data_IF_891562495910
#
_entry.id   IF_891562495910
#
_cell.length_a   1.000
_cell.length_b   1.000
_cell.length_c   1.000
_cell.angle_alpha   90.00
_cell.angle_beta   90.00
_cell.angle_gamma   90.00
#
_symmetry.space_group_name_H-M   'P 1'
#
loop_
_entity.id
_entity.type
_entity.pdbx_description
1 polymer ?
#
# COMPACT_ATOMS: atom_id res chain seq x y z
N UNK A 1 2.99 15.11 -1.66
CA UNK A 1 3.49 15.57 -0.05
C UNK A 1 2.61 15.86 0.32
N UNK A 2 1.25 16.42 -0.35
CA UNK A 2 -0.02 16.50 0.60
C UNK A 2 -0.78 15.73 1.32
N UNK A 3 -0.58 14.58 0.67
CA UNK A 3 -0.99 12.50 0.88
C UNK A 3 -0.05 12.70 1.94
N UNK A 4 1.28 12.59 2.23
CA UNK A 4 2.32 12.73 3.25
C UNK A 4 2.09 13.66 4.40
N UNK A 5 1.39 14.96 3.97
CA UNK A 5 1.27 15.54 5.33
C UNK A 5 -0.10 15.06 5.81
N UNK A 6 -1.27 14.90 4.95
CA UNK A 6 -2.27 14.58 5.22
C UNK A 6 -2.38 12.94 6.28
N UNK A 7 -1.57 11.93 5.86
CA UNK A 7 -0.80 10.81 6.38
C UNK A 7 -0.76 11.38 8.18
N UNK A 8 0.36 11.90 7.97
CA UNK A 8 1.26 12.08 9.27
C UNK A 8 -0.09 12.58 10.08
N UNK A 9 -0.61 13.44 9.76
CA UNK A 9 -1.56 14.65 10.89
C UNK A 9 -2.46 13.51 11.05
N UNK A 10 -2.75 12.09 10.22
CA UNK A 10 -3.83 11.96 10.87
C UNK A 10 -3.18 10.54 11.90
N UNK A 11 -1.66 10.08 11.35
CA UNK A 11 -1.22 9.50 12.55
C UNK A 11 -0.64 9.94 14.04
N UNK A 12 -0.52 11.41 13.96
CA UNK A 12 -0.53 12.15 15.13
C UNK A 12 -1.77 12.72 15.58
N UNK A 13 -3.14 12.66 14.96
CA UNK A 13 -4.16 12.58 15.46
C UNK A 13 -4.65 11.46 16.11
N UNK A 14 -4.59 10.56 15.79
CA UNK A 14 -4.72 9.22 16.42
C UNK A 14 -3.94 8.78 17.70
N UNK A 15 -2.69 9.15 17.72
CA UNK A 15 -1.61 9.61 18.89
C UNK A 15 -1.76 10.30 19.61
N UNK A 16 -2.83 11.37 19.55
CA UNK A 16 -3.82 12.26 20.50
C UNK A 16 -4.69 11.47 21.33
N UNK A 17 -6.09 10.93 20.84
CA UNK A 17 -7.33 10.65 20.32
C UNK A 17 -6.93 9.20 21.73
N UNK A 18 -5.81 8.45 21.61
CA UNK A 18 -5.64 7.29 22.07
C UNK A 18 -4.88 7.45 23.25
N UNK A 19 -4.34 8.66 23.62
CA UNK A 19 -3.50 9.04 24.59
C UNK A 19 -3.94 8.40 26.29
N UNK A 20 -5.77 8.96 26.51
CA UNK A 20 -6.29 8.43 27.77
C UNK A 20 -6.99 7.04 27.60
N UNK A 21 -7.00 6.71 26.69
CA UNK A 21 -8.25 5.08 26.11
C UNK A 21 -9.71 5.28 25.99
N UNK A 22 -9.76 6.57 26.35
CA UNK A 22 -11.30 7.04 25.92
C UNK A 22 -11.41 8.18 24.95
N UNK A 23 -12.67 8.26 24.36
CA UNK A 23 -12.88 8.84 22.76
C UNK A 23 -14.05 9.30 22.82
N UNK A 24 -13.89 10.93 23.09
CA UNK A 24 -14.84 11.95 23.50
C UNK A 24 -15.63 12.28 21.70
N UNK A 25 -17.03 12.90 22.06
CA UNK A 25 -17.38 13.51 20.97
C UNK A 25 -16.82 14.20 20.28
N UNK A 26 -16.02 15.25 20.63
CA UNK A 26 -14.96 16.27 20.37
C UNK A 26 -13.94 15.45 19.04
N UNK A 27 -13.31 14.22 19.99
CA UNK A 27 -12.29 13.83 19.27
C UNK A 27 -12.70 12.77 17.84
N UNK A 28 -13.88 12.30 17.76
CA UNK A 28 -14.80 11.58 17.24
C UNK A 28 -15.03 12.65 15.99
N UNK A 29 -15.82 13.67 16.19
CA UNK A 29 -15.76 14.76 14.93
C UNK A 29 -14.54 15.28 14.27
N UNK A 30 -13.25 14.98 15.08
CA UNK A 30 -11.87 15.69 14.51
C UNK A 30 -11.62 14.53 13.52
N UNK A 31 -11.92 13.19 13.88
CA UNK A 31 -11.84 12.04 12.79
C UNK A 31 -12.64 12.23 11.56
N UNK A 32 -14.13 12.51 11.75
CA UNK A 32 -14.58 12.98 10.48
C UNK A 32 -14.23 14.37 10.08
N UNK A 33 -14.42 15.27 10.42
CA UNK A 33 -13.64 16.38 9.88
C UNK A 33 -12.44 16.14 9.01
N UNK A 34 -11.36 15.32 9.48
CA UNK A 34 -9.92 14.64 9.29
C UNK A 34 -10.70 14.45 7.44
N UNK A 35 -11.47 13.06 7.55
CA UNK A 35 -12.18 12.65 6.27
C UNK A 35 -12.69 13.40 5.58
N UNK A 36 -13.47 14.45 5.76
CA UNK A 36 -14.51 15.62 4.93
C UNK A 36 -13.14 16.30 4.48
N UNK A 37 -11.80 16.81 5.05
CA UNK A 37 -11.35 17.63 4.22
C UNK A 37 -10.69 17.21 3.66
N UNK A 38 -9.88 15.81 3.38
CA UNK A 38 -9.50 15.54 2.51
C UNK A 38 -10.09 14.40 1.41
N UNK A 39 -11.35 14.60 1.54
CA UNK A 39 -12.02 13.73 0.24
C UNK A 39 -11.88 14.36 -0.90
N UNK A 40 -11.30 15.33 -1.80
CA UNK A 40 -10.76 15.62 -2.79
C UNK A 40 -9.54 15.02 -3.13
N UNK A 41 -8.09 15.14 -1.83
CA UNK A 41 -7.58 14.75 -2.28
C UNK A 41 -7.25 13.20 -2.44
N UNK A 42 -8.26 12.40 -1.51
CA UNK A 42 -8.98 10.90 -1.84
C UNK A 42 -9.20 10.49 -3.58
N UNK A 43 -10.09 11.47 -3.97
CA UNK A 43 -10.17 11.11 -5.08
C UNK A 43 -9.37 11.54 -6.29
N UNK A 44 -8.27 12.85 -6.16
CA UNK A 44 -7.41 12.74 -7.22
C UNK A 44 -5.73 11.97 -6.76
N UNK A 45 -5.69 11.01 -5.63
CA UNK A 45 -4.52 10.32 -5.09
C UNK A 45 -4.87 8.70 -4.65
N UNK A 46 -4.56 8.15 -6.04
CA UNK A 46 -5.58 6.44 -5.91
C UNK A 46 -4.88 5.77 -4.72
N UNK A 47 -3.60 5.87 -4.13
CA UNK A 47 -2.81 5.00 -3.32
C UNK A 47 -3.85 6.00 -1.59
N UNK A 48 -4.10 6.88 -1.49
CA UNK A 48 -4.78 7.74 -0.89
C UNK A 48 -6.07 7.15 -0.52
N UNK A 49 -6.71 7.47 -2.12
CA UNK A 49 -8.00 7.17 -1.71
C UNK A 49 -8.11 6.10 -1.34
N UNK A 50 -7.51 5.14 -1.20
CA UNK A 50 -7.92 3.59 -0.82
C UNK A 50 -7.87 3.33 0.27
N UNK A 51 -6.77 4.13 1.04
CA UNK A 51 -6.11 4.47 2.62
C UNK A 51 -7.40 5.18 3.00
N UNK A 52 -8.09 6.54 2.35
CA UNK A 52 -8.96 7.22 3.18
C UNK A 52 -10.37 6.44 3.36
N UNK A 53 -10.52 5.86 1.49
CA UNK A 53 -11.98 4.87 2.18
C UNK A 53 -11.97 3.99 3.46
N UNK A 54 -10.97 3.44 3.30
CA UNK A 54 -11.02 2.08 4.38
C UNK A 54 -11.33 2.95 6.01
N UNK A 55 -10.78 4.22 6.01
CA UNK A 55 -10.38 5.50 7.48
C UNK A 55 -11.78 5.57 7.44
N UNK A 56 -12.64 6.44 6.49
CA UNK A 56 -13.61 6.51 6.29
C UNK A 56 -14.73 5.31 6.40
N UNK A 57 -14.72 3.90 6.50
CA UNK A 57 -15.55 3.51 6.57
C UNK A 57 -15.95 2.92 8.01
N UNK A 58 -14.55 3.25 8.47
CA UNK A 58 -14.45 2.97 10.43
C UNK A 58 -15.26 4.44 10.70
N UNK A 59 -14.93 5.41 10.43
CA UNK A 59 -15.95 6.62 11.29
C UNK A 59 -17.37 6.59 10.21
N UNK A 60 -17.82 5.64 9.79
CA UNK A 60 -19.04 5.93 9.09
C UNK A 60 -20.42 5.69 10.35
N UNK A 61 -20.29 4.38 10.90
CA UNK A 61 -21.00 3.99 12.11
C UNK A 61 -21.03 4.90 13.35
N UNK A 62 -20.89 5.89 13.35
CA UNK A 62 -21.79 7.21 14.01
C UNK A 62 -20.53 6.97 15.47
N UNK A 63 -19.76 5.98 16.15
CA UNK A 63 -19.29 5.79 16.77
C UNK A 63 -17.74 5.37 17.14
N UNK A 64 -16.78 6.01 17.39
CA UNK A 64 -15.29 5.12 16.91
C UNK A 64 -15.02 4.60 18.84
N UNK A 65 -14.63 3.24 18.36
CA UNK A 65 -14.85 2.32 19.95
C UNK A 65 -13.14 2.60 19.92
N UNK A 66 -12.45 2.13 21.25
CA UNK A 66 -10.92 1.76 20.92
C UNK A 66 -10.18 0.52 19.76
N UNK A 67 -11.43 -0.44 19.89
CA UNK A 67 -11.04 -1.54 18.62
C UNK A 67 -10.86 -0.90 17.16
N UNK A 68 -12.08 -0.24 17.23
CA UNK A 68 -11.49 0.67 15.64
C UNK A 68 -10.59 1.80 15.76
N UNK A 69 -10.35 2.45 16.99
CA UNK A 69 -8.53 2.85 16.78
C UNK A 69 -7.36 1.96 16.39
N UNK A 70 -7.26 0.39 16.97
CA UNK A 70 -6.93 -0.45 16.97
C UNK A 70 -6.62 -0.76 15.15
N UNK A 71 -7.77 -1.05 14.59
CA UNK A 71 -7.99 -1.04 13.28
C UNK A 71 -6.96 0.06 12.48
N UNK A 72 -7.67 1.24 12.51
CA UNK A 72 -7.06 2.53 12.22
C UNK A 72 -5.58 2.32 12.15
N UNK A 73 -5.28 2.18 13.50
CA UNK A 73 -3.57 1.93 14.02
C UNK A 73 -2.88 1.27 12.84
N UNK A 74 -3.71 -0.41 12.66
CA UNK A 74 -2.99 -1.11 11.88
C UNK A 74 -3.25 -0.58 10.25
N UNK A 75 -4.58 -0.22 9.77
CA UNK A 75 -4.06 0.94 9.01
C UNK A 75 -3.26 1.45 8.47
N UNK A 76 -2.81 2.00 9.36
CA UNK A 76 -1.82 3.40 9.36
C UNK A 76 -0.80 2.54 8.56
N UNK A 77 0.09 1.74 9.85
CA UNK A 77 0.91 0.91 9.53
C UNK A 77 1.66 0.13 8.02
N UNK A 78 0.07 -0.63 8.00
CA UNK A 78 0.05 -0.78 6.29
C UNK A 78 0.17 -0.21 5.38
N UNK A 79 -0.29 1.26 5.31
CA UNK A 79 0.35 2.55 4.87
C UNK A 79 1.22 3.31 4.78
N UNK A 80 2.14 2.95 5.79
CA UNK A 80 3.23 3.87 6.29
C UNK A 80 4.20 4.04 4.70
N UNK A 81 4.40 2.88 4.58
CA UNK A 81 5.56 2.99 3.21
C UNK A 81 5.21 3.80 2.00
N UNK A 82 3.80 3.71 1.52
CA UNK A 82 3.32 4.60 0.69
C UNK A 82 3.36 6.32 1.07
N UNK A 83 3.58 6.19 1.80
CA UNK A 83 3.58 7.79 2.41
C UNK A 83 4.91 8.28 2.87
N UNK A 84 5.96 7.55 3.27
CA UNK A 84 7.61 7.94 4.18
C UNK A 84 8.48 7.10 2.97
N UNK A 85 8.04 6.99 1.86
CA UNK A 85 9.01 6.32 0.77
C UNK A 85 10.16 7.29 0.59
N UNK A 86 11.27 6.96 0.59
CA UNK A 86 12.33 8.42 -0.14
C UNK A 86 12.12 8.36 -1.40
N UNK A 87 12.89 9.60 -1.39
CA UNK A 87 13.07 9.56 -3.14
C UNK A 87 13.88 8.54 -3.78
N UNK A 88 14.98 8.15 -3.39
CA UNK A 88 15.53 6.44 -4.00
C UNK A 88 14.58 5.69 -3.97
N UNK A 89 13.87 5.51 -3.03
CA UNK A 89 13.03 4.18 -3.13
C UNK A 89 12.06 4.41 -4.16
N UNK A 90 11.26 5.64 -4.03
CA UNK A 90 10.82 5.79 -5.40
C UNK A 90 10.65 5.35 -6.48
N UNK A 91 12.12 6.09 -6.98
CA UNK A 91 12.66 5.61 -8.11
C UNK A 91 12.88 4.48 -8.55
N UNK A 92 13.02 3.95 -6.82
CA UNK A 92 13.37 1.96 -7.60
C UNK A 92 11.74 1.32 -7.53
N UNK A 93 11.13 2.13 -7.07
CA UNK A 93 9.45 1.65 -7.38
C UNK A 93 9.21 2.31 -8.67
N UNK A 94 9.79 3.16 -9.24
CA UNK A 94 9.19 3.50 -10.72
C UNK A 94 9.90 2.02 -11.89
N UNK A 95 11.05 2.13 -11.27
CA UNK A 95 12.04 1.24 -12.18
C UNK A 95 11.00 -0.12 -11.95
N UNK A 96 10.64 -0.67 -11.13
CA UNK A 96 10.29 -1.95 -11.13
C UNK A 96 9.21 -1.95 -11.63
N UNK A 97 8.06 -0.48 -11.33
CA UNK A 97 7.13 -0.91 -12.45
C UNK A 97 7.28 -1.05 -13.89
N UNK A 98 8.30 -0.40 -14.62
CA UNK A 98 8.85 -0.22 -15.80
C UNK A 98 8.91 -1.49 -15.79
N UNK A 99 9.50 -2.41 -15.19
CA UNK A 99 9.90 -3.77 -15.42
C UNK A 99 8.59 -4.56 -15.68
N UNK A 100 8.34 -4.72 -14.66
CA UNK A 100 6.89 -5.18 -14.34
C UNK A 100 5.70 -4.49 -15.80
N UNK A 101 5.63 -3.24 -16.09
CA UNK A 101 5.14 -2.99 -17.82
C UNK A 101 5.52 -3.46 -18.84
N UNK A 102 6.80 -3.70 -18.67
CA UNK A 102 7.54 -4.48 -20.05
C UNK A 102 7.00 -6.41 -20.27
N UNK A 103 7.29 -6.68 -18.81
CA UNK A 103 6.54 -8.54 -18.78
C UNK A 103 5.35 -8.07 -18.75
N UNK A 104 4.77 -7.59 -18.91
CA UNK A 104 3.38 -7.51 -19.14
C UNK A 104 3.07 -7.17 -20.67
N UNK A 105 3.62 -6.43 -21.53
CA UNK A 105 3.78 -5.59 -22.53
C UNK A 105 2.96 -6.60 -24.12
N UNK A 106 3.48 -7.92 -23.97
CA UNK A 106 3.01 -8.83 -24.89
C UNK A 106 2.19 -10.02 -24.60
N UNK A 107 1.76 -9.50 -22.97
CA UNK A 107 0.51 -10.40 -22.54
C UNK A 107 0.60 -11.88 -22.05
N UNK A 108 2.11 -12.35 -22.16
CA UNK A 108 2.74 -13.82 -22.03
C UNK A 108 3.94 -13.94 -20.68
N UNK A 109 3.30 -13.85 -19.35
CA UNK A 109 4.44 -14.00 -18.90
C UNK A 109 5.36 -15.48 -19.17
N UNK A 110 6.41 -15.17 -18.77
CA UNK A 110 7.30 -16.50 -19.07
C UNK A 110 8.25 -16.37 -17.93
N UNK A 111 9.01 -17.91 -17.36
CA UNK A 111 9.81 -18.10 -16.52
C UNK A 111 11.25 -17.17 -16.65
N UNK A 112 11.85 -16.75 -17.90
CA UNK A 112 13.01 -15.83 -17.60
C UNK A 112 12.72 -14.84 -17.45
N UNK A 113 11.31 -13.85 -17.54
CA UNK A 113 11.14 -12.90 -17.00
C UNK A 113 11.44 -12.77 -15.99
N UNK A 114 10.75 -13.68 -15.25
CA UNK A 114 10.28 -14.08 -13.76
C UNK A 114 11.92 -14.17 -12.95
N UNK A 115 12.85 -14.95 -13.52
CA UNK A 115 13.71 -14.95 -12.77
C UNK A 115 14.84 -13.41 -12.94
N UNK A 116 14.57 -12.96 -14.22
CA UNK A 116 15.27 -11.47 -14.43
C UNK A 116 15.14 -10.90 -13.26
N UNK A 117 13.50 -10.79 -13.14
CA UNK A 117 12.51 -9.84 -12.26
C UNK A 117 12.98 -10.28 -10.68
N UNK A 118 13.08 -11.87 -9.97
CA UNK A 118 13.74 -12.01 -9.15
C UNK A 118 15.25 -11.94 -9.07
N UNK A 119 16.24 -11.76 -9.82
CA UNK A 119 17.49 -11.64 -9.93
C UNK A 119 17.85 -10.30 -9.60
N UNK A 120 17.04 -9.16 -10.09
CA UNK A 120 17.23 -8.04 -9.49
C UNK A 120 16.33 -7.38 -8.60
N UNK A 121 15.53 -8.15 -8.20
CA UNK A 121 15.09 -7.77 -6.35
C UNK A 121 15.94 -8.26 -5.35
N UNK A 122 16.79 -9.36 -6.19
CA UNK A 122 18.17 -10.04 -5.04
C UNK A 122 18.95 -9.11 -5.40
N UNK A 123 19.76 -8.65 -5.99
CA UNK A 123 20.53 -7.73 -6.21
C UNK A 123 20.37 -6.53 -5.47
N UNK A 124 19.02 -6.01 -5.44
CA UNK A 124 18.65 -4.50 -4.63
C UNK A 124 18.43 -5.04 -2.87
N UNK A 125 18.86 -6.24 -2.60
CA UNK A 125 18.72 -7.12 -1.58
C UNK A 125 18.32 -5.89 -0.07
N UNK A 126 18.52 -4.38 0.01
CA UNK A 126 18.27 -3.45 0.33
C UNK A 126 16.85 -3.24 1.14
N UNK A 127 16.21 -3.50 -0.52
CA UNK A 127 14.92 -2.46 -0.82
C UNK A 127 14.25 -3.70 -0.98
N UNK A 128 14.97 -5.31 -0.90
CA UNK A 128 13.82 -6.03 -1.51
C UNK A 128 13.01 -6.81 0.06
N UNK A 129 14.07 -6.44 1.34
CA UNK A 129 13.56 -6.32 2.74
C UNK A 129 11.90 -5.28 2.89
N UNK A 130 11.52 -4.61 2.45
CA UNK A 130 10.60 -3.24 2.53
C UNK A 130 9.34 -3.90 1.32
N UNK A 131 8.47 -3.18 1.75
CA UNK A 131 6.82 -3.53 1.33
C UNK A 131 6.87 -2.48 -0.07
N UNK A 132 6.35 -2.61 -1.29
CA UNK A 132 5.81 -4.02 -1.83
C UNK A 132 7.12 -4.57 -2.03
N UNK A 133 8.55 -4.39 -2.32
CA UNK A 133 9.19 -5.38 -2.95
C UNK A 133 9.58 -6.42 -2.11
N UNK A 134 9.17 -6.73 -1.05
CA UNK A 134 8.99 -8.17 -0.21
C UNK A 134 7.59 -9.04 -0.75
N UNK A 135 6.60 -8.54 -1.32
CA UNK A 135 5.08 -9.00 -1.61
C UNK A 135 5.34 -9.31 -3.15
N UNK A 136 6.22 -8.87 -4.11
CA UNK A 136 6.14 -8.71 -5.12
C UNK A 136 7.36 -10.06 -5.62
N UNK A 137 8.56 -10.01 -4.25
CA UNK A 137 9.19 -11.19 -4.34
C UNK A 137 8.93 -12.18 -4.19
N UNK A 138 8.04 -12.29 -2.63
CA UNK A 138 7.42 -13.74 -2.29
C UNK A 138 6.64 -14.28 -3.67
N UNK A 139 5.67 -13.35 -4.19
CA UNK A 139 4.85 -14.35 -5.09
C UNK A 139 5.65 -14.84 -6.31
N UNK A 140 6.62 -14.35 -6.62
CA UNK A 140 7.54 -14.85 -7.76
C UNK A 140 8.04 -15.76 -7.49
N UNK A 141 8.70 -15.69 -5.87
CA UNK A 141 9.53 -17.31 -5.79
C UNK A 141 8.29 -17.82 -5.29
N UNK A 142 7.22 -18.15 -4.76
CA UNK A 142 6.01 -19.01 -4.93
C UNK A 142 5.77 -19.65 -6.41
N UNK A 143 5.70 -18.79 -7.14
CA UNK A 143 5.46 -19.41 -8.71
C UNK A 143 6.60 -20.10 -9.28
N UNK A 144 7.79 -19.75 -8.61
CA UNK A 144 9.37 -20.85 -9.59
C UNK A 144 9.02 -21.80 -8.95
N UNK A 145 8.67 -22.17 -7.75
CA UNK A 145 8.79 -23.29 -6.66
C UNK A 145 8.86 -24.52 -7.25
N UNK A 146 8.00 -24.49 -8.14
CA UNK A 146 7.42 -25.74 -8.45
C UNK A 146 8.27 -26.05 -10.31
N UNK A 147 8.95 -25.20 -10.25
CA UNK A 147 9.02 -25.08 -11.96
C UNK A 147 8.39 -25.03 -12.95
N UNK A 148 7.39 -24.72 -12.86
CA UNK A 148 6.14 -24.33 -13.51
C UNK A 148 5.36 -23.15 -13.60
N UNK A 149 4.83 -22.65 -14.61
CA UNK A 149 3.75 -21.83 -14.32
C UNK A 149 2.31 -21.99 -14.52
N UNK A 150 1.13 -22.18 -13.84
CA UNK A 150 0.04 -23.11 -14.34
C UNK A 150 -0.71 -21.55 -14.41
N UNK A 151 -2.06 -22.00 -14.18
CA UNK A 151 -3.14 -21.21 -14.90
C UNK A 151 -3.32 -20.08 -14.15
N UNK A 152 -3.69 -21.00 -12.35
CA UNK A 152 -3.64 -19.79 -11.43
C UNK A 152 -2.96 -19.25 -10.90
N UNK A 153 -1.31 -19.14 -11.04
CA UNK A 153 -0.11 -18.49 -10.92
C UNK A 153 0.04 -17.61 -11.76
N UNK A 154 -0.36 -17.93 -12.76
CA UNK A 154 -0.53 -16.85 -14.03
C UNK A 154 -1.35 -15.58 -14.10
N UNK A 155 -2.72 -16.31 -13.74
CA UNK A 155 -3.85 -15.16 -13.19
C UNK A 155 -3.27 -14.32 -12.13
N UNK A 156 -2.88 -15.41 -10.80
CA UNK A 156 -2.22 -14.27 -9.15
C UNK A 156 -1.33 -13.26 -10.16
N UNK A 157 -0.31 -13.31 -10.63
CA UNK A 157 0.90 -12.79 -11.33
C UNK A 157 0.41 -11.52 -12.01
N UNK A 158 -0.46 -11.53 -13.44
CA UNK A 158 -1.43 -10.68 -13.88
C UNK A 158 -2.10 -9.94 -12.93
N UNK A 159 -3.05 -10.39 -11.94
CA UNK A 159 -3.70 -9.23 -11.23
C UNK A 159 -2.88 -8.78 -10.57
N UNK A 160 -1.75 -9.17 -9.58
CA UNK A 160 -0.57 -8.79 -9.06
C UNK A 160 -0.17 -6.96 -9.85
N UNK A 161 0.34 -7.72 -10.59
CA UNK A 161 1.30 -6.50 -11.81
C UNK A 161 0.43 -5.46 -11.92
N UNK A 162 -1.12 -5.90 -12.76
CA UNK A 162 -1.99 -4.90 -12.84
C UNK A 162 -2.19 -3.68 -11.89
N UNK A 163 -2.31 -4.37 -10.91
CA UNK A 163 -2.68 -2.86 -9.32
C UNK A 163 -1.18 -2.47 -9.01
N UNK A 164 -0.22 -3.18 -8.81
CA UNK A 164 1.15 -2.64 -8.83
C UNK A 164 1.40 -1.58 -9.54
N UNK A 165 1.18 -1.67 -11.20
CA UNK A 165 2.03 -0.80 -11.95
C UNK A 165 0.99 0.38 -11.56
N UNK A 166 -0.34 0.28 -11.14
CA UNK A 166 -1.05 1.36 -11.05
C UNK A 166 -0.67 2.03 -9.62
N UNK A 167 0.64 2.12 -9.44
CA UNK A 167 0.57 2.50 -8.17
C UNK A 167 1.31 3.82 -7.82
N UNK A 168 0.93 4.73 -7.68
CA UNK A 168 1.34 6.24 -7.45
C UNK A 168 1.34 6.51 -5.64
#
# INVERSE_FOLDING_TARGET
>A
MADKTAYNNLKGLLEGISADGRISSNEFQALKSWCQTHQQLAEEKKVFGLFHKKILKIVSDGKVTSEEIGEMKQILNKYEYYFNLSVDLKADLHFLQGICYGIMADGDINKYELHMLKQWLSDNAPIRTTKPFDEIYGIIESVLEDGKIDDEEYKKLQTYFKEFIKLE
#
